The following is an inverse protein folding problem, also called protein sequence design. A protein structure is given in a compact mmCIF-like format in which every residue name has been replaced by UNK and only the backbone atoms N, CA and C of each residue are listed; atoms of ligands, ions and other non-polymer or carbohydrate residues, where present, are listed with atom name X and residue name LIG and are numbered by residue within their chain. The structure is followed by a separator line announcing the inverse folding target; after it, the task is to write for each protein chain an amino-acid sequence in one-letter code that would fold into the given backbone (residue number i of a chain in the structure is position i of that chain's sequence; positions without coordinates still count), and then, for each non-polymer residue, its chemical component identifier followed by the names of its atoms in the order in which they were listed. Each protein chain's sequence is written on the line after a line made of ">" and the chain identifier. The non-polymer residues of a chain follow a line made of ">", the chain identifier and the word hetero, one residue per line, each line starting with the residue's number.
data_IF_562402135934
#
_entry.id   IF_562402135934
#
_cell.length_a   1.000
_cell.length_b   1.000
_cell.length_c   1.000
_cell.angle_alpha   90.00
_cell.angle_beta   90.00
_cell.angle_gamma   90.00
#
_symmetry.space_group_name_H-M   'P 1'
#
loop_
_entity.id
_entity.type
_entity.pdbx_description
1 polymer ?
#
# COMPACT_ATOMS: atom_id res chain seq x y z
N UNK A 1 -5.76 17.16 1.03
CA UNK A 1 -6.05 15.69 1.97
C UNK A 1 -7.71 15.43 2.25
N UNK A 2 -8.06 14.52 1.69
CA UNK A 2 -9.35 13.75 2.07
C UNK A 2 -9.35 13.02 3.25
N UNK A 3 -10.03 14.07 4.71
CA UNK A 3 -10.06 12.85 5.72
C UNK A 3 -11.39 12.40 5.45
N UNK A 4 -11.66 11.06 4.71
CA UNK A 4 -12.81 10.46 5.29
C UNK A 4 -13.03 9.93 6.45
N UNK A 5 -13.85 10.38 7.64
CA UNK A 5 -13.90 9.67 8.59
C UNK A 5 -14.33 8.23 8.77
N UNK A 6 -14.46 7.85 9.69
CA UNK A 6 -14.32 6.35 9.71
C UNK A 6 -15.22 5.68 9.63
N UNK A 7 -16.27 6.16 9.15
CA UNK A 7 -17.79 5.67 8.96
C UNK A 7 -18.02 5.68 7.52
N UNK A 8 -18.37 5.24 6.54
CA UNK A 8 -19.13 3.44 6.77
C UNK A 8 -17.88 2.67 5.55
N UNK A 9 -16.85 1.75 5.93
CA UNK A 9 -16.99 0.49 4.67
C UNK A 9 -17.92 -0.28 5.10
N UNK A 10 -18.40 -0.84 3.62
CA UNK A 10 -19.38 -2.02 3.92
C UNK A 10 -18.94 -3.30 4.57
N UNK A 11 -19.68 -3.34 5.56
CA UNK A 11 -19.41 -4.52 6.36
C UNK A 11 -18.35 -5.90 5.49
N UNK A 12 -18.77 -6.01 4.73
CA UNK A 12 -18.51 -7.15 3.92
C UNK A 12 -16.83 -6.92 3.14
N UNK A 13 -16.75 -5.46 2.86
CA UNK A 13 -15.73 -5.33 2.57
C UNK A 13 -14.38 -5.42 3.84
N UNK A 14 -14.76 -4.77 5.03
CA UNK A 14 -13.66 -5.32 6.42
C UNK A 14 -13.31 -6.27 6.77
N UNK A 15 -14.11 -7.14 6.32
CA UNK A 15 -14.29 -8.73 6.44
C UNK A 15 -13.22 -9.13 5.59
N UNK A 16 -13.23 -8.88 4.44
CA UNK A 16 -11.76 -9.26 3.78
C UNK A 16 -10.66 -8.57 3.74
N UNK A 17 -10.69 -7.18 4.48
CA UNK A 17 -9.06 -6.80 4.99
C UNK A 17 -8.62 -7.98 6.15
N UNK A 18 -9.54 -7.91 6.90
CA UNK A 18 -9.25 -8.38 8.20
C UNK A 18 -8.75 -9.60 7.95
N UNK A 19 -8.95 -10.54 7.14
CA UNK A 19 -9.11 -12.05 6.26
C UNK A 19 -7.44 -11.89 5.68
N UNK A 20 -6.98 -10.48 4.84
CA UNK A 20 -6.11 -10.70 4.13
C UNK A 20 -4.87 -10.53 5.47
N UNK A 21 -5.17 -9.79 6.38
CA UNK A 21 -3.84 -9.47 7.19
C UNK A 21 -3.76 -10.53 8.22
N UNK A 22 -4.67 -11.28 8.61
CA UNK A 22 -4.72 -12.82 9.09
C UNK A 22 -3.87 -13.71 8.34
N UNK A 23 -3.93 -13.52 6.98
CA UNK A 23 -3.23 -14.34 5.88
C UNK A 23 -1.81 -13.72 6.10
N UNK A 24 -1.18 -12.46 6.16
CA UNK A 24 -0.48 -12.22 5.70
C UNK A 24 0.55 -11.81 7.45
N UNK A 25 -0.35 -11.88 8.59
CA UNK A 25 0.35 -12.21 10.14
C UNK A 25 0.81 -13.55 9.98
N UNK A 26 0.25 -14.74 9.33
CA UNK A 26 0.49 -15.97 9.38
C UNK A 26 1.80 -16.41 8.58
N UNK A 27 1.26 -15.74 7.85
CA UNK A 27 2.51 -16.24 6.76
C UNK A 27 4.34 -15.22 6.93
N UNK A 28 4.12 -14.03 7.71
CA UNK A 28 5.73 -14.09 8.13
C UNK A 28 5.79 -14.51 9.46
N UNK A 29 4.72 -15.41 9.72
CA UNK A 29 5.20 -16.05 10.81
C UNK A 29 5.90 -17.35 10.67
N UNK A 30 5.78 -17.69 9.73
CA UNK A 30 6.51 -19.00 9.04
C UNK A 30 7.74 -18.69 8.24
N UNK A 31 9.09 -19.19 8.48
CA UNK A 31 9.81 -18.99 7.84
C UNK A 31 10.04 -19.72 6.51
N UNK A 32 9.28 -20.91 6.32
CA UNK A 32 8.89 -21.21 5.10
C UNK A 32 8.04 -20.39 3.78
N UNK A 33 7.92 -19.54 4.42
CA UNK A 33 6.74 -18.73 3.68
C UNK A 33 7.64 -17.66 3.39
N UNK A 34 8.63 -16.87 3.80
CA UNK A 34 9.76 -16.31 3.19
C UNK A 34 9.17 -16.05 1.66
N UNK A 35 9.16 -16.84 0.87
CA UNK A 35 9.20 -16.06 -0.97
C UNK A 35 7.45 -16.28 -1.02
N UNK A 36 6.41 -16.00 -0.39
CA UNK A 36 4.99 -16.15 -0.18
C UNK A 36 4.50 -14.97 -0.69
N UNK A 37 5.66 -13.80 -0.48
CA UNK A 37 4.65 -12.42 -0.07
C UNK A 37 6.02 -11.64 -0.01
N UNK A 38 5.67 -10.15 -0.64
CA UNK A 38 7.19 -9.14 -0.16
C UNK A 38 6.82 -8.55 1.02
N UNK A 39 5.46 -8.99 1.40
CA UNK A 39 5.82 -8.50 2.90
C UNK A 39 6.49 -9.92 4.05
N UNK A 40 6.60 -10.75 3.92
CA UNK A 40 6.94 -12.62 4.38
C UNK A 40 8.55 -12.04 4.02
N UNK A 41 9.06 -11.88 2.89
CA UNK A 41 10.57 -11.49 2.43
C UNK A 41 11.07 -10.60 3.62
N UNK A 42 10.11 -9.07 3.01
CA UNK A 42 10.71 -8.18 3.54
C UNK A 42 10.79 -8.59 5.45
N UNK A 43 10.22 -9.32 5.89
CA UNK A 43 10.32 -9.56 7.18
C UNK A 43 11.02 -10.05 7.55
N UNK A 44 11.20 -11.07 6.98
CA UNK A 44 12.71 -12.24 7.03
C UNK A 44 13.59 -12.01 6.67
N UNK A 45 13.47 -11.00 5.49
CA UNK A 45 15.17 -10.66 5.15
C UNK A 45 15.90 -9.09 5.74
N UNK A 46 14.84 -8.53 6.09
CA UNK A 46 15.55 -6.91 6.81
C UNK A 46 15.24 -7.42 8.51
N UNK A 47 14.58 -8.36 8.90
CA UNK A 47 14.49 -8.30 10.34
C UNK A 47 13.19 -7.41 10.85
N UNK A 48 11.86 -7.05 10.03
CA UNK A 48 11.01 -5.61 10.42
C UNK A 48 10.42 -6.50 10.74
N UNK A 49 9.60 -6.15 11.54
CA UNK A 49 7.88 -6.32 12.07
C UNK A 49 7.48 -5.52 12.00
N UNK A 50 6.22 -6.09 11.31
CA UNK A 50 4.78 -5.49 10.65
C UNK A 50 3.43 -5.17 11.82
N UNK A 51 3.16 -4.38 12.30
CA UNK A 51 1.96 -4.31 13.06
C UNK A 51 1.04 -4.30 12.80
N UNK A 52 0.29 -5.86 12.88
CA UNK A 52 -1.07 -6.61 12.19
C UNK A 52 -2.21 -5.44 12.97
N UNK A 53 -2.24 -5.06 14.43
CA UNK A 53 -3.05 -5.08 15.46
C UNK A 53 -3.31 -3.68 14.47
N UNK A 54 -2.88 -2.12 14.41
CA UNK A 54 -3.04 -1.31 14.22
C UNK A 54 -2.85 -0.58 12.76
N UNK A 55 -3.63 -1.34 11.63
CA UNK A 55 -3.64 -1.16 10.87
C UNK A 55 -4.42 -0.16 10.19
N UNK A 56 -4.35 0.71 9.16
CA UNK A 56 -5.36 1.83 8.92
C UNK A 56 -5.72 1.87 7.63
N UNK A 57 -7.30 2.22 7.39
CA UNK A 57 -7.61 1.72 5.85
C UNK A 57 -7.47 3.21 5.09
N UNK A 58 -6.80 3.34 4.15
CA UNK A 58 -5.92 4.77 3.52
C UNK A 58 -7.00 5.18 2.38
N UNK A 59 -8.09 4.38 1.54
CA UNK A 59 -8.81 4.56 0.55
C UNK A 59 -9.79 3.37 0.26
N UNK A 60 -10.89 4.17 -0.68
CA UNK A 60 -12.49 2.81 -0.52
C UNK A 60 -12.51 2.88 -1.90
N UNK A 61 -12.34 1.69 -2.82
CA UNK A 61 -12.97 1.95 -4.23
C UNK A 61 -13.76 1.04 -4.65
N UNK A 62 -15.48 0.92 -4.16
CA UNK A 62 -15.71 -0.43 -5.06
C UNK A 62 -15.54 -0.68 -6.50
N UNK A 63 -15.19 0.14 -7.42
CA UNK A 63 -15.11 -0.61 -8.67
C UNK A 63 -13.43 -0.89 -9.15
N UNK A 64 -13.57 -2.21 -9.06
CA UNK A 64 -11.92 -2.77 -9.39
C UNK A 64 -11.15 -2.21 -9.91
N UNK A 65 -11.17 -1.71 -11.28
CA UNK A 65 -10.57 -0.87 -12.40
C UNK A 65 -9.66 0.44 -11.73
N UNK A 66 -10.67 1.16 -10.89
CA UNK A 66 -10.54 2.54 -10.59
C UNK A 66 -9.41 1.90 -9.33
N UNK A 67 -10.04 0.87 -8.09
CA UNK A 67 -8.92 1.04 -7.26
C UNK A 67 -7.65 0.23 -7.45
N UNK A 68 -7.76 -0.93 -8.81
CA UNK A 68 -6.13 -1.06 -9.49
C UNK A 68 -5.29 0.22 -9.54
N UNK A 69 -6.19 1.37 -9.97
CA UNK A 69 -5.46 2.43 -10.68
C UNK A 69 -4.88 3.45 -9.43
N UNK A 70 -6.26 3.43 -8.19
CA UNK A 70 -5.51 4.24 -7.39
C UNK A 70 -4.37 3.77 -6.68
N UNK A 71 -4.60 2.47 -6.51
CA UNK A 71 -3.41 1.92 -5.90
C UNK A 71 -2.03 2.16 -6.51
N UNK A 72 -1.88 1.74 -7.98
CA UNK A 72 -0.81 2.06 -8.71
C UNK A 72 -0.05 3.23 -8.29
N UNK A 73 -1.12 4.53 -8.63
CA UNK A 73 -0.29 5.69 -8.12
C UNK A 73 -0.09 5.83 -6.67
N UNK A 74 -0.89 5.54 -5.75
CA UNK A 74 -0.14 5.42 -4.37
C UNK A 74 1.06 4.88 -4.20
N UNK A 75 1.13 3.63 -4.75
CA UNK A 75 2.55 2.72 -4.57
C UNK A 75 3.84 3.76 -5.29
N UNK A 76 3.43 4.40 -6.53
CA UNK A 76 4.07 4.87 -6.95
C UNK A 76 4.40 6.33 -6.12
N UNK A 77 3.92 6.91 -5.48
CA UNK A 77 4.45 8.09 -4.74
C UNK A 77 5.10 7.54 -3.39
N UNK A 78 4.79 6.21 -3.00
CA UNK A 78 5.91 6.25 -2.26
C UNK A 78 7.31 6.09 -2.15
N UNK A 79 8.09 6.09 -3.75
CA UNK A 79 9.29 6.32 -3.77
C UNK A 79 9.52 5.06 -3.61
N UNK A 80 11.17 4.94 -2.62
CA UNK A 80 11.62 3.78 -1.86
C UNK A 80 11.41 3.49 -1.29
N UNK A 81 10.17 4.21 0.19
CA UNK A 81 9.54 3.65 1.04
C UNK A 81 8.46 2.44 0.69
N UNK A 82 8.42 1.54 -0.39
CA UNK A 82 7.38 0.91 -0.89
C UNK A 82 8.27 -0.64 -0.67
N UNK A 83 7.09 -1.52 0.14
CA UNK A 83 7.70 -2.65 0.32
C UNK A 83 6.83 -3.75 -0.86
N UNK A 84 6.22 -3.13 -1.84
CA UNK A 84 5.63 -3.26 -2.63
C UNK A 84 6.44 -4.03 -4.24
N UNK A 85 5.97 -5.01 -4.33
CA UNK A 85 6.76 -5.67 -6.04
C UNK A 85 6.51 -4.50 -6.83
N UNK A 86 7.52 -4.42 -7.94
CA UNK A 86 7.26 -3.18 -9.00
C UNK A 86 5.95 -3.79 -10.18
N UNK A 87 6.02 -5.26 -10.01
CA UNK A 87 4.89 -5.54 -10.73
C UNK A 87 3.62 -4.82 -11.04
N UNK A 88 3.27 -4.58 -9.31
CA UNK A 88 2.29 -3.77 -9.45
C UNK A 88 1.71 -2.71 -9.80
N UNK A 89 2.94 -1.86 -10.61
CA UNK A 89 3.08 -0.58 -10.88
C UNK A 89 3.44 -0.66 -12.66
N UNK A 90 3.72 -2.18 -13.24
CA UNK A 90 4.33 -2.32 -14.17
C UNK A 90 3.34 -1.37 -15.26
N UNK A 91 1.66 -1.65 -14.80
CA UNK A 91 0.96 -0.83 -15.99
C UNK A 91 0.70 0.12 -16.22
N UNK A 92 1.31 1.14 -14.73
CA UNK A 92 1.29 2.56 -15.38
C UNK A 92 2.39 2.95 -16.46
N UNK A 93 1.95 3.79 -17.54
CA UNK A 93 2.79 4.47 -18.08
C UNK A 93 3.55 5.47 -17.76
N UNK A 94 4.76 5.94 -18.38
CA UNK A 94 6.09 6.19 -17.82
C UNK A 94 5.68 8.29 -18.09
N UNK A 95 4.59 8.48 -18.99
CA UNK A 95 4.10 9.44 -18.79
C UNK A 95 3.17 10.00 -17.35
N UNK A 96 2.77 8.82 -16.94
CA UNK A 96 1.97 8.79 -15.36
C UNK A 96 2.68 8.86 -14.42
N UNK A 97 3.72 8.36 -14.50
CA UNK A 97 4.59 8.23 -13.66
C UNK A 97 5.51 9.54 -13.56
N UNK A 98 6.22 10.23 -14.23
CA UNK A 98 6.92 11.03 -14.76
C UNK A 98 5.88 12.73 -13.51
N UNK A 99 4.76 12.12 -13.87
CA UNK A 99 3.24 13.54 -13.71
C UNK A 99 3.52 13.27 -11.64
N UNK A 100 3.60 12.05 -11.64
CA UNK A 100 3.19 11.76 -10.25
C UNK A 100 4.22 12.14 -9.58
N UNK A 101 5.76 11.66 -9.79
CA UNK A 101 6.80 12.28 -9.38
C UNK A 101 7.23 13.71 -8.98
N UNK A 102 6.52 14.44 -10.40
CA UNK A 102 6.84 16.07 -10.20
C UNK A 102 5.63 16.47 -9.37
N UNK A 103 4.33 15.96 -9.06
CA UNK A 103 3.30 16.26 -8.29
C UNK A 103 3.86 16.14 -6.77
N UNK A 104 4.86 14.67 -6.39
CA UNK A 104 5.72 14.63 -5.11
C UNK A 104 6.35 15.65 -4.85
N UNK A 105 7.25 15.93 -5.68
CA UNK A 105 8.34 16.78 -5.23
C UNK A 105 8.14 18.16 -5.41
N UNK A 106 6.56 18.42 -6.14
CA UNK A 106 6.47 19.94 -5.19
C UNK A 106 5.74 20.20 -3.85
N UNK A 107 5.10 18.56 -3.28
CA UNK A 107 4.45 18.58 -2.14
C UNK A 107 5.55 18.38 -0.94
N UNK A 108 6.91 18.07 -1.00
CA UNK A 108 7.80 17.60 -0.27
C UNK A 108 8.55 19.44 -0.16
N UNK A 109 8.57 20.27 -1.37
CA UNK A 109 9.04 21.96 -0.92
C UNK A 109 8.10 22.93 -0.37
N UNK A 110 6.94 22.19 -0.61
CA UNK A 110 5.98 23.15 0.36
C UNK A 110 5.92 23.03 1.75
N UNK A 111 6.13 21.46 2.42
CA UNK A 111 6.43 21.23 3.69
C UNK A 111 7.54 21.37 4.54
N UNK A 112 8.68 21.89 3.47
CA UNK A 112 10.02 22.62 3.82
C UNK A 112 9.65 24.10 4.40
N UNK A 113 9.36 24.28 3.85
CA UNK A 113 8.48 26.13 4.03
C UNK A 113 7.54 26.70 5.29
N UNK A 114 7.23 25.45 5.92
CA UNK A 114 6.56 25.91 7.45
C UNK A 114 7.00 24.97 8.23
#
# INVERSE_FOLDING_TARGET
>A
MFRFEAYELPMYMYSRVVKRIQQHSTTCKDPKHKDKSSLADHHHSLSHNFDFQNFKILDFEPNHVKRRISEMIYITMQGENKVNVRSDTENLSTSYKNLIEKSNKNRDSNRSTT
#
